data_IF_863046398504
#
_entry.id   IF_863046398504
#
_cell.length_a   1.000
_cell.length_b   1.000
_cell.length_c   1.000
_cell.angle_alpha   90.00
_cell.angle_beta   90.00
_cell.angle_gamma   90.00
#
_symmetry.space_group_name_H-M   'P 1'
#
loop_
_entity.id
_entity.type
_entity.pdbx_description
1 polymer ?
#
# COMPACT_ATOMS: atom_id res chain seq x y z
N UNK A 1 -22.91 -10.41 -19.95
CA UNK A 1 -23.27 -8.68 -20.51
C UNK A 1 -21.99 -8.35 -19.99
N UNK A 2 -21.16 -7.87 -20.35
CA UNK A 2 -20.48 -6.79 -20.54
C UNK A 2 -20.52 -5.64 -19.93
N UNK A 3 -20.13 -6.00 -17.85
CA UNK A 3 -20.43 -4.63 -17.43
C UNK A 3 -19.93 -3.06 -18.03
N UNK A 4 -20.79 -2.23 -18.05
CA UNK A 4 -20.64 -0.58 -18.30
C UNK A 4 -19.49 -0.38 -17.84
N UNK A 5 -18.41 -0.08 -18.42
CA UNK A 5 -17.19 0.47 -17.64
C UNK A 5 -17.59 1.91 -17.27
N UNK A 6 -17.64 2.28 -16.04
CA UNK A 6 -17.75 3.77 -14.99
C UNK A 6 -15.93 4.72 -15.34
N UNK A 7 -16.05 5.61 -15.47
CA UNK A 7 -14.96 6.39 -15.58
C UNK A 7 -15.18 7.89 -14.65
N UNK A 8 -14.14 8.16 -14.17
CA UNK A 8 -14.12 9.35 -13.17
C UNK A 8 -13.15 10.24 -13.79
N UNK A 9 -12.97 11.52 -13.65
CA UNK A 9 -11.90 12.58 -13.56
C UNK A 9 -11.51 12.70 -12.53
N UNK A 10 -10.10 12.38 -12.22
CA UNK A 10 -9.42 12.56 -11.23
C UNK A 10 -7.36 12.51 -11.29
N UNK A 11 -7.33 12.56 -9.83
CA UNK A 11 -5.86 12.57 -9.76
C UNK A 11 -5.34 11.47 -9.42
N UNK A 12 -3.60 11.26 -9.01
CA UNK A 12 -3.30 9.56 -8.54
C UNK A 12 -3.64 9.65 -6.97
N UNK A 13 -3.83 10.58 -6.59
CA UNK A 13 -3.82 10.70 -5.09
C UNK A 13 -5.76 10.59 -4.63
N UNK A 14 -6.20 10.73 -5.71
CA UNK A 14 -8.00 10.42 -5.30
C UNK A 14 -8.21 8.59 -6.01
N UNK A 15 -7.01 8.39 -6.64
CA UNK A 15 -7.12 7.20 -7.36
C UNK A 15 -6.67 6.22 -6.64
N UNK A 16 -5.65 6.49 -5.54
CA UNK A 16 -5.02 5.54 -4.59
C UNK A 16 -6.57 5.88 -3.15
N UNK A 17 -6.26 6.69 -2.78
CA UNK A 17 -7.43 6.91 -1.78
C UNK A 17 -8.93 6.15 -2.00
N UNK A 18 -9.57 6.33 -3.08
CA UNK A 18 -10.57 5.35 -3.96
C UNK A 18 -10.17 4.16 -3.37
N UNK A 19 -8.96 2.99 -3.96
CA UNK A 19 -9.00 1.87 -3.54
C UNK A 19 -8.67 1.50 -2.62
N UNK A 20 -7.69 2.33 -1.66
CA UNK A 20 -7.15 2.23 0.08
C UNK A 20 -8.38 2.29 0.53
N UNK A 21 -9.35 3.30 0.27
CA UNK A 21 -10.70 2.99 0.99
C UNK A 21 -11.55 1.77 1.28
N UNK A 22 -11.63 1.17 0.20
CA UNK A 22 -12.34 0.13 -0.72
C UNK A 22 -11.41 -1.57 0.73
N UNK A 23 -9.98 -1.33 0.66
CA UNK A 23 -9.62 -2.62 1.30
C UNK A 23 -9.49 -1.94 2.95
N UNK A 24 -9.09 -0.78 3.80
CA UNK A 24 -9.11 -0.74 4.81
C UNK A 24 -10.55 -0.39 5.71
N UNK A 25 -10.14 -0.91 7.02
CA UNK A 25 -11.10 -0.83 8.10
C UNK A 25 -10.51 0.09 9.29
N UNK A 26 -8.96 0.41 8.96
CA UNK A 26 -8.70 1.70 9.61
C UNK A 26 -7.82 2.87 8.59
N UNK A 27 -7.43 3.91 9.03
CA UNK A 27 -6.83 4.64 8.15
C UNK A 27 -6.40 5.43 9.08
N UNK A 28 -5.11 5.28 10.09
CA UNK A 28 -4.22 6.08 10.41
C UNK A 28 -3.50 7.40 9.76
N UNK A 29 -3.16 8.36 9.86
CA UNK A 29 -3.06 9.86 9.19
C UNK A 29 -2.43 10.77 9.87
N UNK A 30 -1.41 11.45 9.21
CA UNK A 30 -0.54 12.56 9.67
C UNK A 30 -0.38 12.99 8.18
N UNK A 31 -1.55 14.50 7.84
CA UNK A 31 -1.25 14.97 6.26
C UNK A 31 0.30 15.29 6.25
N UNK A 32 1.03 15.07 5.20
CA UNK A 32 2.11 15.48 4.27
C UNK A 32 2.15 15.50 3.27
N UNK A 33 2.37 16.86 2.88
CA UNK A 33 2.13 17.18 1.11
C UNK A 33 3.82 16.17 0.54
N UNK A 34 2.87 15.91 -0.92
CA UNK A 34 1.59 15.71 -1.59
C UNK A 34 0.78 14.75 -1.64
N UNK A 35 0.92 14.02 -0.14
CA UNK A 35 0.25 12.77 -0.05
C UNK A 35 -0.94 13.56 0.59
N UNK A 36 -1.33 14.43 1.21
CA UNK A 36 -2.46 15.24 1.90
C UNK A 36 -3.94 14.66 1.52
N UNK A 37 -4.08 15.11 0.40
CA UNK A 37 -5.76 15.23 0.00
C UNK A 37 -5.98 13.58 -0.25
N UNK A 38 -4.84 12.39 -0.17
CA UNK A 38 -5.30 10.97 -0.12
C UNK A 38 -5.93 11.25 1.47
N UNK A 39 -5.42 11.52 2.46
CA UNK A 39 -6.11 11.29 3.81
C UNK A 39 -7.79 12.60 4.11
N UNK A 40 -7.30 13.55 3.19
CA UNK A 40 -8.76 13.96 3.27
C UNK A 40 -9.78 13.89 2.25
N UNK A 41 -9.68 13.08 1.22
CA UNK A 41 -10.61 12.52 0.49
C UNK A 41 -11.20 10.84 1.84
N UNK A 42 -10.27 9.85 2.19
CA UNK A 42 -10.90 9.25 3.07
C UNK A 42 -11.59 10.03 4.01
N UNK A 43 -11.00 10.66 5.11
CA UNK A 43 -11.83 10.89 6.11
C UNK A 43 -13.25 11.84 5.45
N UNK A 44 -13.23 12.65 4.35
CA UNK A 44 -14.28 13.22 3.56
C UNK A 44 -15.35 12.01 3.70
N UNK A 45 -15.10 10.71 2.77
CA UNK A 45 -15.80 9.86 3.31
C UNK A 45 -16.34 9.03 3.68
N UNK A 46 -15.26 8.41 4.72
CA UNK A 46 -15.82 8.14 5.94
C UNK A 46 -16.85 8.91 6.87
N UNK A 47 -16.86 10.29 7.10
CA UNK A 47 -17.60 11.31 7.25
C UNK A 47 -19.43 11.31 6.37
N UNK A 48 -19.05 11.09 5.17
CA UNK A 48 -20.43 10.83 4.64
C UNK A 48 -20.72 9.09 4.50
N UNK A 49 -20.41 8.86 5.64
CA UNK A 49 -20.46 6.90 5.64
C UNK A 49 -20.38 5.78 4.67
N UNK A 50 -19.76 6.41 3.91
CA UNK A 50 -19.10 5.68 2.86
C UNK A 50 -19.20 4.16 3.35
N UNK A 51 -19.53 2.93 2.54
CA UNK A 51 -18.86 1.76 3.17
C UNK A 51 -17.55 1.33 2.38
N UNK A 52 -16.49 0.56 2.44
CA UNK A 52 -15.93 -0.40 2.57
C UNK A 52 -16.19 -1.25 1.39
N UNK A 53 -15.01 -2.32 1.20
CA UNK A 53 -15.41 -4.13 0.86
C UNK A 53 -16.36 -4.90 1.66
N UNK A 54 -16.03 -4.32 2.97
CA UNK A 54 -16.60 -5.61 4.29
C UNK A 54 -17.71 -4.78 4.83
N UNK A 55 -18.46 -3.49 3.93
CA UNK A 55 -19.73 -3.17 4.57
C UNK A 55 -19.22 -2.31 5.64
N UNK A 56 -18.11 -1.65 5.73
CA UNK A 56 -18.24 -1.01 7.43
C UNK A 56 -17.73 0.49 6.57
N UNK A 57 -18.00 1.39 7.58
CA UNK A 57 -17.22 2.77 7.55
C UNK A 57 -15.76 2.56 7.74
N UNK A 58 -14.56 3.09 7.22
CA UNK A 58 -13.09 3.35 7.70
C UNK A 58 -13.09 4.32 8.90
N UNK A 59 -12.44 3.84 9.89
CA UNK A 59 -12.14 4.59 10.92
C UNK A 59 -10.60 4.92 10.76
N UNK A 60 -11.48 6.66 10.80
CA UNK A 60 -10.39 7.84 10.52
C UNK A 60 -9.49 8.42 11.69
N UNK A 61 -8.39 8.24 11.93
CA UNK A 61 -8.09 8.36 13.18
C UNK A 61 -6.25 9.68 12.77
N UNK A 62 -6.74 10.56 13.11
CA UNK A 62 -5.59 11.75 13.25
C UNK A 62 -4.33 11.58 13.89
N UNK A 63 -3.06 11.33 13.66
CA UNK A 63 -2.46 11.21 14.67
C UNK A 63 -1.54 12.73 14.94
N UNK A 64 -0.57 12.69 16.04
CA UNK A 64 0.46 13.91 16.03
C UNK A 64 1.80 13.77 15.40
N UNK A 65 1.94 12.92 14.82
CA UNK A 65 3.46 12.28 13.84
C UNK A 65 2.88 11.43 12.75
N UNK A 66 4.04 11.02 12.10
CA UNK A 66 4.09 10.31 10.86
C UNK A 66 4.29 8.93 11.72
N UNK A 67 5.36 9.06 12.81
CA UNK A 67 5.85 8.30 13.50
C UNK A 67 4.32 7.37 14.46
N UNK A 68 3.85 8.47 14.87
CA UNK A 68 2.44 8.34 15.55
C UNK A 68 1.63 7.34 14.73
N UNK A 69 1.49 7.71 13.31
CA UNK A 69 0.49 7.06 12.19
C UNK A 69 1.17 6.07 12.25
N UNK A 70 2.27 5.75 12.16
CA UNK A 70 2.95 3.97 11.40
C UNK A 70 2.61 3.45 12.90
N UNK A 71 2.94 3.79 14.51
CA UNK A 71 2.85 3.19 15.46
C UNK A 71 0.94 2.44 15.46
N UNK A 72 0.20 3.47 15.35
CA UNK A 72 -0.83 2.96 15.36
C UNK A 72 -1.67 2.09 14.17
N UNK A 73 -0.91 2.18 12.87
CA UNK A 73 -0.58 1.36 11.98
C UNK A 73 -0.38 -0.28 12.41
N UNK A 74 0.31 -0.05 12.85
CA UNK A 74 0.90 -1.41 13.73
C UNK A 74 0.02 -2.05 15.18
N UNK A 75 -0.16 -1.41 15.86
CA UNK A 75 -0.86 -1.97 17.16
C UNK A 75 -2.51 -1.82 16.15
N UNK A 76 -3.42 -1.56 15.19
CA UNK A 76 -4.59 -1.61 14.40
C UNK A 76 -4.53 -3.31 13.86
N UNK A 77 -3.36 -3.56 12.95
CA UNK A 77 -2.96 -4.36 12.71
C UNK A 77 -2.71 -5.99 13.14
N UNK A 78 -2.16 -5.53 14.49
CA UNK A 78 -1.48 -6.60 15.69
C UNK A 78 -3.35 -6.98 16.11
N UNK A 79 -4.41 -5.82 16.18
CA UNK A 79 -5.83 -6.35 16.53
C UNK A 79 -6.27 -6.90 15.13
N UNK A 80 -5.69 -7.31 14.35
CA UNK A 80 -6.77 -7.71 13.02
C UNK A 80 -7.36 -7.10 12.38
N UNK A 81 -7.32 -5.96 11.94
CA UNK A 81 -8.19 -4.71 11.29
C UNK A 81 -7.20 -4.45 10.37
N UNK A 82 -7.47 -4.94 9.04
CA UNK A 82 -6.68 -3.78 7.87
C UNK A 82 -6.62 -2.21 8.15
N UNK A 83 -5.16 -1.91 7.77
CA UNK A 83 -4.94 -0.56 8.08
C UNK A 83 -4.26 0.03 6.74
N UNK A 84 -4.26 1.04 6.62
CA UNK A 84 -3.49 1.79 5.75
C UNK A 84 -3.13 3.39 6.25
N UNK A 85 -2.01 3.63 5.89
CA UNK A 85 -1.36 5.19 5.65
C UNK A 85 -1.19 6.06 4.74
N UNK A 86 -1.09 7.07 4.74
CA UNK A 86 -0.49 8.05 3.62
C UNK A 86 0.25 9.00 3.78
N UNK A 87 1.24 8.79 3.14
CA UNK A 87 2.69 9.84 3.38
C UNK A 87 3.57 10.81 2.39
N UNK A 88 4.46 10.94 2.97
CA UNK A 88 5.58 11.11 1.62
C UNK A 88 7.27 11.53 2.54
N UNK A 89 7.85 11.74 1.82
CA UNK A 89 9.54 12.09 2.04
C UNK A 89 9.66 11.82 3.70
N UNK A 90 9.89 12.93 5.00
CA UNK A 90 10.37 12.85 5.73
C UNK A 90 9.31 12.10 6.60
N UNK A 91 8.02 12.19 6.41
CA UNK A 91 7.34 11.71 7.25
C UNK A 91 7.24 10.08 6.80
N UNK A 92 7.62 9.75 5.43
CA UNK A 92 7.76 8.07 5.34
C UNK A 92 8.73 7.30 6.24
N UNK A 93 9.69 8.50 6.39
CA UNK A 93 11.37 8.28 6.67
C UNK A 93 11.30 8.29 8.49
N UNK A 94 10.35 9.08 9.14
CA UNK A 94 9.59 8.81 10.57
C UNK A 94 8.95 7.73 10.81
N UNK A 95 8.43 6.97 9.75
CA UNK A 95 7.33 5.44 9.77
C UNK A 95 8.40 4.41 9.91
N UNK A 96 9.78 4.56 9.51
CA UNK A 96 10.89 3.23 9.17
C UNK A 96 10.94 2.22 10.26
N UNK A 97 10.91 2.83 11.65
CA UNK A 97 11.04 1.83 12.98
C UNK A 97 10.11 0.83 12.28
N UNK A 98 8.92 1.38 12.48
CA UNK A 98 7.47 0.55 12.72
C UNK A 98 7.53 -0.20 11.18
N UNK A 99 7.84 0.35 10.00
CA UNK A 99 7.86 -0.95 9.11
C UNK A 99 8.52 -1.86 9.06
N UNK A 100 10.02 -1.56 9.83
CA UNK A 100 10.58 -2.95 10.52
C UNK A 100 9.58 -3.96 11.05
N UNK A 101 8.95 -3.19 11.82
CA UNK A 101 8.55 -4.22 12.82
C UNK A 101 7.21 -4.72 12.19
N UNK A 102 6.48 -3.67 11.70
CA UNK A 102 4.90 -4.69 10.51
C UNK A 102 5.84 -5.54 9.39
N UNK A 103 6.42 -5.38 8.59
CA UNK A 103 7.56 -6.41 7.92
C UNK A 103 7.48 -7.64 8.61
N UNK A 104 8.46 -7.58 9.74
CA UNK A 104 8.93 -8.80 10.60
C UNK A 104 7.83 -9.80 11.06
N UNK A 105 6.72 -8.92 11.41
CA UNK A 105 5.64 -9.86 12.17
C UNK A 105 4.99 -10.23 10.72
N UNK A 106 4.98 -9.82 9.55
CA UNK A 106 3.87 -10.45 8.69
C UNK A 106 2.70 -9.84 8.57
N UNK A 107 2.62 -8.60 8.75
CA UNK A 107 1.05 -7.90 8.77
C UNK A 107 0.80 -7.27 7.67
N UNK A 108 -0.15 -7.28 7.14
CA UNK A 108 -0.61 -7.10 5.54
C UNK A 108 -1.04 -6.06 5.57
N UNK A 109 -0.40 -5.19 4.98
CA UNK A 109 -1.35 -3.50 5.09
C UNK A 109 -0.18 -2.80 3.58
N UNK A 110 -0.95 -1.75 3.39
CA UNK A 110 -0.07 -1.13 2.36
C UNK A 110 -0.18 0.77 2.77
N UNK A 111 1.15 1.22 2.55
CA UNK A 111 1.12 2.35 2.78
C UNK A 111 0.80 3.42 1.32
N UNK A 112 0.72 3.92 0.88
CA UNK A 112 0.36 5.10 -0.21
C UNK A 112 1.21 6.31 -0.36
N UNK A 113 2.36 6.29 -0.52
CA UNK A 113 3.18 7.24 -1.10
C UNK A 113 3.40 7.94 -2.36
N UNK A 114 2.99 9.50 -1.93
CA UNK A 114 3.54 10.36 -3.38
C UNK A 114 4.76 10.61 -3.06
N UNK A 115 5.33 10.09 -3.61
CA UNK A 115 6.97 10.50 -3.71
C UNK A 115 7.45 11.61 -3.92
N UNK A 116 8.49 12.49 -2.79
CA UNK A 116 9.08 13.73 -2.80
C UNK A 116 10.15 13.78 -2.50
N UNK A 117 10.90 14.54 -2.88
CA UNK A 117 12.80 15.27 -2.22
C UNK A 117 12.69 15.23 -0.91
N UNK A 118 13.43 14.57 -0.27
CA UNK A 118 13.76 14.59 1.00
C UNK A 118 14.58 16.20 1.18
N UNK A 119 13.62 16.31 2.49
CA UNK A 119 14.71 18.12 2.60
C UNK A 119 16.23 18.03 3.35
N UNK A 120 17.15 18.58 2.72
CA UNK A 120 18.62 18.66 3.12
C UNK A 120 18.93 19.79 3.70
N UNK A 121 19.88 21.17 2.67
CA UNK A 121 20.21 22.00 2.74
C UNK A 121 19.10 23.09 2.13
N UNK A 122 18.01 22.40 1.62
CA UNK A 122 16.54 23.37 1.41
C UNK A 122 15.54 22.10 1.53
N UNK A 123 14.60 23.05 1.65
CA UNK A 123 13.24 21.60 1.51
C UNK A 123 12.62 22.10 -0.39
N UNK A 124 12.58 20.79 -0.96
CA UNK A 124 11.59 20.85 -1.88
C UNK A 124 11.11 19.78 -2.30
N UNK A 125 9.29 20.20 -2.42
CA UNK A 125 8.17 19.70 -2.34
C UNK A 125 7.78 18.73 -3.71
N UNK A 126 8.71 18.84 -4.51
CA UNK A 126 8.81 17.97 -6.04
C UNK A 126 8.63 16.46 -6.07
N UNK A 127 8.52 15.86 -6.93
CA UNK A 127 8.92 14.48 -7.01
C UNK A 127 10.25 13.93 -6.79
N UNK A 128 10.37 13.24 -6.25
CA UNK A 128 11.91 12.37 -6.50
C UNK A 128 11.89 11.07 -5.97
N UNK A 129 12.39 10.11 -5.90
CA UNK A 129 12.59 8.75 -5.14
C UNK A 129 13.11 8.33 -3.89
N UNK A 130 13.74 9.53 -3.54
CA UNK A 130 14.95 9.49 -2.59
C UNK A 130 14.17 9.07 -0.86
N UNK A 131 12.57 9.62 -0.51
CA UNK A 131 12.54 8.70 0.45
C UNK A 131 11.68 7.35 0.39
N UNK A 132 11.27 6.53 -0.51
CA UNK A 132 11.00 5.41 -0.90
C UNK A 132 12.18 4.75 -0.98
N UNK A 133 13.35 5.02 -2.14
CA UNK A 133 14.20 4.46 -1.98
C UNK A 133 15.14 3.87 -0.58
N UNK A 134 14.97 4.83 0.22
CA UNK A 134 15.19 4.95 1.75
C UNK A 134 14.63 3.84 2.51
N UNK A 135 13.54 3.13 2.53
CA UNK A 135 12.63 2.33 2.85
C UNK A 135 13.02 1.46 2.30
N UNK A 136 13.35 1.06 1.32
CA UNK A 136 13.44 -0.44 0.59
C UNK A 136 14.27 -1.40 1.12
N UNK A 137 15.12 -1.41 2.36
CA UNK A 137 15.66 -2.58 3.17
C UNK A 137 14.39 -2.63 4.69
N UNK A 138 13.76 -2.12 4.51
CA UNK A 138 12.32 -2.29 5.90
C UNK A 138 12.06 -3.80 5.54
N UNK A 139 11.41 -3.99 4.54
CA UNK A 139 10.92 -5.23 4.23
C UNK A 139 9.44 -5.55 3.44
N UNK A 140 9.32 -3.97 3.01
CA UNK A 140 7.89 -3.58 2.51
C UNK A 140 8.27 -4.50 1.07
N UNK A 141 7.57 -4.96 0.17
CA UNK A 141 7.39 -4.86 -1.36
C UNK A 141 7.30 -3.27 -1.84
N UNK A 142 7.55 -3.02 -3.00
CA UNK A 142 7.22 -1.89 -3.65
C UNK A 142 6.95 -1.61 -5.03
N UNK A 143 5.47 -1.56 -5.37
CA UNK A 143 4.82 -0.69 -6.49
C UNK A 143 4.86 0.48 -6.88
N UNK A 144 5.42 0.24 -7.98
CA UNK A 144 5.48 2.20 -8.65
C UNK A 144 4.49 2.25 -9.89
N UNK A 145 3.90 3.20 -9.96
CA UNK A 145 3.54 3.87 -11.18
C UNK A 145 3.37 5.01 -12.09
N UNK A 146 3.24 4.82 -13.09
CA UNK A 146 3.36 6.60 -13.55
C UNK A 146 2.43 6.96 -14.49
N UNK A 147 1.28 6.44 -14.08
CA UNK A 147 -0.16 6.58 -14.78
C UNK A 147 -0.84 7.30 -13.09
N UNK A 148 -2.24 7.94 -13.43
CA UNK A 148 -2.84 7.94 -12.84
C UNK A 148 -3.98 6.42 -12.61
N UNK A 149 -4.15 6.04 -13.90
CA UNK A 149 -4.71 4.59 -14.14
C UNK A 149 -4.29 3.35 -13.41
N UNK A 150 -2.90 3.72 -13.93
CA UNK A 150 -1.75 2.53 -13.55
C UNK A 150 -2.20 2.87 -10.96
N UNK A 151 -1.94 4.19 -11.01
CA UNK A 151 -2.40 3.94 -9.42
C UNK A 151 -3.87 3.51 -9.44
N UNK A 152 -4.85 3.60 -9.51
CA UNK A 152 -5.95 3.04 -9.69
C UNK A 152 -5.60 1.03 -10.08
N UNK A 153 -5.18 0.83 -10.47
CA UNK A 153 -5.29 -0.50 -11.09
C UNK A 153 -4.19 -1.38 -9.97
N UNK A 154 -3.37 -0.90 -9.98
CA UNK A 154 -2.18 -1.25 -9.09
C UNK A 154 -2.39 -0.91 -7.49
N UNK A 155 -2.61 -0.11 -7.32
CA UNK A 155 -3.43 0.42 -5.37
C UNK A 155 -4.21 -0.79 -5.23
N UNK A 156 -4.91 -1.73 -5.91
CA UNK A 156 -5.58 -2.70 -5.66
C UNK A 156 -4.63 -3.99 -5.57
N UNK A 157 -3.91 -4.11 -7.03
CA UNK A 157 -3.01 -5.37 -6.95
C UNK A 157 -2.12 -5.25 -5.53
N UNK A 158 -2.02 -4.12 -4.87
CA UNK A 158 -1.24 -4.03 -3.77
C UNK A 158 -1.52 -4.52 -2.36
N UNK A 159 -3.15 -4.40 -2.42
CA UNK A 159 -3.72 -4.34 -0.84
C UNK A 159 -4.05 -5.74 -1.00
N UNK A 160 -4.46 -6.54 -2.51
CA UNK A 160 -4.69 -7.81 -2.95
C UNK A 160 -3.73 -8.89 -2.63
N UNK A 161 -2.51 -8.10 -3.12
CA UNK A 161 -1.06 -8.79 -2.91
C UNK A 161 -0.70 -8.99 -1.32
N UNK A 162 -1.14 -8.12 -0.66
CA UNK A 162 -0.53 -7.97 0.47
C UNK A 162 -1.23 -8.94 1.84
N UNK A 163 -2.89 -8.78 1.85
CA UNK A 163 -3.41 -9.79 1.99
C UNK A 163 -3.13 -11.69 1.98
N UNK A 164 -2.95 -11.77 0.74
CA UNK A 164 -2.33 -13.76 0.51
C UNK A 164 -1.31 -13.47 0.68
N UNK A 165 -0.15 -12.53 0.89
CA UNK A 165 1.48 -12.77 1.06
C UNK A 165 1.97 -12.57 2.03
N UNK A 166 0.79 -11.91 2.52
CA UNK A 166 1.12 -11.16 4.38
C UNK A 166 2.80 -10.30 4.49
N UNK A 167 3.30 -10.15 3.13
CA UNK A 167 4.11 -9.12 2.88
C UNK A 167 3.53 -7.72 2.90
N UNK A 168 3.94 -6.43 3.91
CA UNK A 168 3.26 -5.21 3.69
C UNK A 168 3.90 -4.34 2.26
N UNK A 169 2.83 -3.35 1.80
CA UNK A 169 3.53 -2.87 0.59
C UNK A 169 3.93 -1.26 0.57
N UNK A 170 4.63 -0.95 0.00
CA UNK A 170 4.81 0.79 -0.42
C UNK A 170 4.06 0.49 -1.80
N UNK A 171 3.05 1.20 -1.83
CA UNK A 171 2.33 2.19 -3.33
C UNK A 171 2.42 3.10 -3.34
N UNK A 172 3.67 3.62 -4.88
CA UNK A 172 3.97 4.42 -4.27
C UNK A 172 4.34 5.53 -6.40
N UNK A 173 3.96 6.77 -6.46
CA UNK A 173 3.67 7.22 -7.37
C UNK A 173 4.54 8.89 -7.34
N UNK A 174 5.01 9.73 -8.36
CA UNK A 174 5.61 10.80 -8.40
C UNK A 174 4.36 11.85 -7.82
N UNK A 175 5.08 12.48 -6.70
CA UNK A 175 4.57 13.65 -6.11
C UNK A 175 4.50 14.70 -6.70
N UNK A 176 3.54 15.76 -7.06
CA UNK A 176 2.52 16.55 -7.85
C UNK A 176 2.77 16.00 -9.20
N UNK A 177 3.24 15.32 -9.86
CA UNK A 177 2.76 14.75 -11.36
C UNK A 177 2.35 13.86 -11.45
N UNK A 178 2.22 12.81 -11.00
CA UNK A 178 1.16 11.86 -11.07
C UNK A 178 0.09 11.83 -9.93
N UNK A 179 0.39 12.42 -8.54
CA UNK A 179 -0.37 12.78 -7.53
C UNK A 179 -1.45 14.06 -8.01
N UNK A 180 -1.00 14.49 -8.72
CA UNK A 180 -1.97 15.92 -8.77
C UNK A 180 -2.12 16.06 -10.51
N UNK A 181 -1.92 15.20 -11.19
CA UNK A 181 -2.30 14.95 -12.87
C UNK A 181 -3.99 14.24 -12.67
N UNK A 182 -4.64 15.91 -13.52
CA UNK A 182 -5.76 15.13 -13.43
C UNK A 182 -5.96 14.11 -14.56
N UNK A 183 -6.91 13.04 -14.67
CA UNK A 183 -6.85 12.06 -16.20
C UNK A 183 -8.03 11.74 -16.05
N UNK A 184 -8.74 11.49 -17.37
CA UNK A 184 -9.91 10.52 -16.87
C UNK A 184 -9.54 9.00 -17.06
N UNK A 185 -10.00 8.17 -16.13
CA UNK A 185 -9.56 7.11 -16.04
C UNK A 185 -10.44 5.97 -15.39
N UNK A 186 -10.57 5.01 -15.92
CA UNK A 186 -11.63 3.74 -15.58
C UNK A 186 -11.52 3.38 -14.30
N UNK A 187 -12.81 3.72 -13.16
CA UNK A 187 -12.87 3.75 -12.26
C UNK A 187 -13.00 2.30 -12.08
N UNK A 188 -12.22 1.77 -10.92
CA UNK A 188 -12.68 0.00 -10.06
C UNK A 188 -13.53 0.15 -9.27
N UNK A 189 -14.69 -0.25 -8.60
CA UNK A 189 -15.94 -0.23 -7.33
C UNK A 189 -15.52 -1.82 -6.98
N UNK A 190 -16.59 -1.87 -5.44
CA UNK A 190 -16.38 -3.14 -4.75
C UNK A 190 -16.65 -4.66 -5.37
N UNK A 191 -17.59 -4.13 -6.36
CA UNK A 191 -18.42 -5.15 -7.04
C UNK A 191 -16.98 -6.10 -7.64
N UNK A 192 -16.12 -5.16 -8.50
CA UNK A 192 -14.85 -5.79 -9.27
C UNK A 192 -13.63 -6.53 -8.16
N UNK A 193 -13.71 -5.75 -7.01
CA UNK A 193 -12.53 -6.66 -6.53
C UNK A 193 -12.74 -7.13 -5.37
N UNK A 194 -14.07 -7.41 -4.44
CA UNK A 194 -14.81 -8.14 -3.56
C UNK A 194 -14.37 -10.03 -3.65
N UNK A 195 -14.37 -10.21 -4.82
CA UNK A 195 -14.39 -11.52 -5.51
C UNK A 195 -13.37 -12.06 -5.85
N UNK A 196 -12.63 -10.79 -5.35
CA UNK A 196 -10.41 -11.31 -5.61
C UNK A 196 -9.54 -11.41 -4.22
N UNK A 197 -10.63 -11.30 -3.32
CA UNK A 197 -9.76 -10.83 -1.59
C UNK A 197 -9.68 -12.63 -1.91
N UNK A 198 -8.57 -13.12 -1.24
CA UNK A 198 -8.15 -14.43 -0.32
C UNK A 198 -8.74 -14.52 0.57
N UNK A 199 -10.11 -14.92 0.62
CA UNK A 199 -10.77 -15.05 2.23
C UNK A 199 -9.91 -16.04 3.32
N UNK A 200 -9.19 -16.57 2.55
CA UNK A 200 -8.46 -18.31 3.82
C UNK A 200 -7.51 -17.34 4.12
N UNK A 201 -6.66 -16.25 3.39
CA UNK A 201 -5.77 -15.28 3.82
C UNK A 201 -6.36 -14.69 5.01
N UNK A 202 -7.21 -13.70 4.57
CA UNK A 202 -8.07 -12.75 5.57
C UNK A 202 -8.45 -13.42 6.86
N UNK A 203 -9.24 -14.56 6.82
CA UNK A 203 -9.41 -14.87 7.74
C UNK A 203 -8.22 -15.82 8.76
N UNK A 204 -7.11 -15.96 8.28
CA UNK A 204 -5.63 -16.75 8.80
C UNK A 204 -5.14 -15.25 9.22
N UNK A 205 -5.39 -14.31 9.04
CA UNK A 205 -4.95 -12.70 9.78
C UNK A 205 -5.77 -12.58 10.85
N UNK A 206 -6.78 -12.41 10.57
CA UNK A 206 -7.53 -12.03 11.98
C UNK A 206 -7.48 -12.88 13.10
N UNK A 207 -7.63 -13.86 12.64
CA UNK A 207 -7.44 -15.49 13.99
C UNK A 207 -5.73 -15.07 14.48
N UNK A 208 -5.09 -14.64 13.88
CA UNK A 208 -3.82 -14.64 14.22
C UNK A 208 -3.45 -12.90 15.33
N UNK A 209 -4.88 -12.13 15.24
CA UNK A 209 -4.58 -11.04 15.86
C UNK A 209 -4.68 -10.99 17.64
N UNK A 210 -4.03 -9.69 18.19
CA UNK A 210 -4.02 -10.18 19.44
C UNK A 210 -5.22 -10.45 20.41
N UNK A 211 -5.77 -11.73 21.24
CA UNK A 211 -6.67 -11.85 21.80
C UNK A 211 -6.92 -12.74 22.80
N UNK A 212 -7.34 -11.44 24.27
CA UNK A 212 -7.61 -12.50 25.22
C UNK A 212 -7.62 -14.04 25.27
N UNK A 213 -8.93 -14.43 24.34
CA UNK A 213 -9.04 -15.67 24.64
C UNK A 213 -8.30 -16.53 24.06
N UNK A 214 -7.28 -15.69 23.10
CA UNK A 214 -5.96 -16.83 22.55
C UNK A 214 -4.77 -16.12 22.20
N UNK A 215 -4.15 -15.78 23.77
CA UNK A 215 -2.67 -15.65 24.22
C UNK A 215 -2.10 -15.43 23.21
N UNK A 216 -1.71 -14.56 22.65
CA UNK A 216 0.18 -14.97 21.39
C UNK A 216 1.39 -14.08 21.94
N UNK A 217 2.30 -14.31 22.34
CA UNK A 217 3.57 -13.09 22.46
C UNK A 217 4.13 -13.25 20.89
N UNK A 218 4.61 -11.67 21.03
CA UNK A 218 4.95 -11.13 19.63
C UNK A 218 6.11 -10.03 19.88
N UNK A 219 6.74 -9.99 18.80
CA UNK A 219 8.10 -8.57 19.02
C UNK A 219 8.59 -8.87 19.85
N UNK A 220 9.10 -9.72 20.62
CA UNK A 220 9.71 -10.41 21.71
C UNK A 220 11.60 -10.13 21.79
N UNK A 221 12.31 -9.51 22.87
CA UNK A 221 13.47 -9.71 22.95
C UNK A 221 14.16 -11.58 22.49
N UNK A 222 14.64 -11.44 21.53
CA UNK A 222 15.11 -12.88 21.18
C UNK A 222 16.67 -13.04 21.62
N UNK A 223 17.20 -14.15 21.33
CA UNK A 223 18.94 -14.38 21.23
C UNK A 223 19.38 -14.32 20.30
N UNK A 224 20.71 -14.30 19.73
CA UNK A 224 21.21 -13.78 17.95
C UNK A 224 20.80 -15.74 17.60
N UNK A 225 21.14 -16.61 18.26
CA UNK A 225 20.46 -17.85 17.77
C UNK A 225 19.62 -18.48 17.35
N UNK A 226 18.46 -17.64 17.83
CA UNK A 226 16.90 -17.98 17.48
C UNK A 226 16.71 -16.76 16.14
N UNK A 227 17.05 -15.29 16.57
CA UNK A 227 16.45 -14.39 15.79
C UNK A 227 17.06 -14.53 14.42
N UNK A 228 18.68 -15.04 14.17
CA UNK A 228 19.02 -15.46 12.81
C UNK A 228 17.84 -16.37 12.08
N UNK A 229 17.58 -17.59 12.94
CA UNK A 229 16.64 -18.64 12.52
C UNK A 229 15.41 -18.40 11.67
N UNK A 230 14.80 -17.16 12.35
CA UNK A 230 13.37 -16.48 12.59
C UNK A 230 13.70 -15.34 12.20
N UNK A 231 14.67 -14.66 10.85
CA UNK A 231 15.35 -14.19 9.84
C UNK A 231 15.08 -15.00 8.41
N UNK A 232 15.80 -16.09 8.75
CA UNK A 232 15.95 -16.95 7.43
C UNK A 232 14.05 -17.70 6.81
N UNK A 233 13.80 -18.09 7.80
CA UNK A 233 12.06 -18.29 7.55
C UNK A 233 11.50 -17.57 7.37
N UNK A 234 12.12 -16.75 6.92
CA UNK A 234 10.97 -15.21 6.55
C UNK A 234 11.22 -15.55 4.72
N UNK A 235 12.30 -15.82 4.10
CA UNK A 235 12.43 -16.20 2.85
C UNK A 235 11.46 -16.55 1.90
N UNK A 236 10.92 -18.12 2.31
CA UNK A 236 9.49 -17.75 1.24
C UNK A 236 8.39 -17.06 1.35
N UNK A 237 8.13 -16.45 2.03
CA UNK A 237 7.16 -15.45 1.76
C UNK A 237 7.50 -14.34 0.96
N UNK A 238 8.92 -13.59 0.85
CA UNK A 238 9.53 -12.68 0.14
C UNK A 238 9.89 -13.55 -1.48
N UNK A 239 9.66 -14.71 -1.21
CA UNK A 239 10.28 -15.37 -2.92
C UNK A 239 8.52 -15.63 -3.49
N UNK A 240 7.24 -15.56 -2.47
CA UNK A 240 6.63 -15.76 -3.18
C UNK A 240 5.62 -14.75 -3.92
N UNK A 241 6.39 -13.38 -2.71
CA UNK A 241 5.55 -12.34 -3.67
C UNK A 241 5.55 -11.64 -5.16
N UNK A 242 6.64 -12.23 -6.38
CA UNK A 242 6.69 -11.87 -7.15
C UNK A 242 5.60 -12.50 -8.05
N UNK A 243 5.09 -13.72 -7.54
CA UNK A 243 4.11 -14.70 -8.44
C UNK A 243 2.90 -14.47 -8.09
N UNK A 244 2.64 -14.01 -6.60
CA UNK A 244 1.13 -13.25 -6.24
C UNK A 244 1.00 -11.97 -6.85
N UNK A 245 1.75 -11.10 -7.02
CA UNK A 245 1.70 -9.66 -7.73
C UNK A 245 1.23 -9.71 -8.67
N UNK A 246 1.62 -10.95 -9.62
CA UNK A 246 1.88 -10.84 -11.15
C UNK A 246 0.30 -11.70 -11.03
N UNK A 247 0.05 -12.48 -10.79
CA UNK A 247 -1.27 -13.59 -10.68
C UNK A 247 -2.44 -12.12 -10.32
N UNK A 248 -2.25 -11.19 -9.18
CA UNK A 248 -2.90 -10.25 -9.47
C UNK A 248 -3.11 -9.15 -10.34
N UNK A 249 -2.21 -8.63 -11.16
CA UNK A 249 -1.97 -7.79 -12.27
C UNK A 249 -2.92 -8.99 -13.22
N UNK A 250 -2.66 -9.87 -13.22
CA UNK A 250 -3.14 -11.16 -14.24
C UNK A 250 -4.86 -10.84 -13.98
N UNK A 251 -5.75 -11.04 -13.03
CA UNK A 251 -6.66 -10.92 -13.03
C UNK A 251 -7.62 -9.09 -12.98
N UNK A 252 -6.67 -8.22 -12.80
CA UNK A 252 -6.86 -6.80 -12.80
C UNK A 252 -7.07 -6.65 -14.15
N UNK A 253 -6.04 -7.50 -14.81
CA UNK A 253 -5.95 -6.95 -16.97
C UNK A 253 -7.35 -7.90 -17.17
N UNK A 254 -7.65 -8.44 -16.66
CA UNK A 254 -9.03 -9.70 -17.17
C UNK A 254 -10.60 -8.73 -16.88
N UNK A 255 -10.08 -8.22 -15.72
CA UNK A 255 -11.28 -7.11 -15.32
C UNK A 255 -11.41 -5.85 -16.16
N UNK A 256 -10.38 -5.53 -16.56
CA UNK A 256 -9.96 -3.65 -17.16
C UNK A 256 -10.09 -3.77 -18.39
N UNK A 257 -9.32 -4.86 -18.98
CA UNK A 257 -8.77 -5.37 -20.67
C UNK A 257 -7.00 -4.16 -20.24
N UNK A 258 -6.60 -3.88 -19.54
CA UNK A 258 -5.52 -3.45 -19.57
C UNK A 258 -4.45 -4.43 -19.21
N UNK A 259 -3.34 -4.54 -19.84
CA UNK A 259 -2.32 -5.78 -19.59
C UNK A 259 -0.95 -5.07 -18.61
N UNK A 260 -0.56 -5.35 -17.69
CA UNK A 260 0.25 -5.27 -16.30
C UNK A 260 1.47 -6.69 -16.43
N UNK A 261 2.56 -6.01 -16.00
CA UNK A 261 3.68 -6.91 -15.67
C UNK A 261 4.56 -6.46 -14.85
N UNK A 262 5.24 -7.44 -13.96
CA UNK A 262 6.07 -6.65 -13.06
C UNK A 262 7.29 -5.85 -13.10
N UNK A 263 7.36 -5.73 -14.74
CA UNK A 263 8.59 -4.76 -15.32
C UNK A 263 8.04 -4.60 -16.33
N UNK A 264 7.73 -3.34 -17.20
CA UNK A 264 7.36 -2.70 -18.32
C UNK A 264 8.34 -1.90 -19.00
N UNK A 265 8.83 -2.71 -20.29
CA UNK A 265 9.74 -2.14 -21.50
C UNK A 265 9.55 -0.57 -21.63
N UNK A 266 10.66 0.52 -21.63
CA UNK A 266 9.70 1.32 -21.96
C UNK A 266 11.01 2.00 -22.42
N UNK A 267 10.92 1.74 -24.10
CA UNK A 267 12.37 1.92 -25.32
C UNK A 267 12.40 1.48 -26.63
N UNK A 268 13.47 1.62 -27.22
CA UNK A 268 13.78 0.98 -28.74
C UNK A 268 14.57 -0.35 -28.38
N UNK A 269 14.08 -1.47 -28.86
CA UNK A 269 14.51 -2.68 -28.52
C UNK A 269 15.93 -2.42 -29.37
N UNK A 270 16.01 -1.69 -30.35
CA UNK A 270 17.14 -1.73 -31.32
C UNK A 270 18.50 -0.74 -31.40
N UNK A 271 17.90 0.30 -29.97
CA UNK A 271 18.96 1.32 -29.35
C UNK A 271 19.46 1.38 -28.19
N UNK A 272 18.71 0.47 -27.12
CA UNK A 272 19.03 0.18 -26.15
C UNK A 272 20.63 -0.43 -26.12
N UNK A 273 21.77 0.61 -26.24
CA UNK A 273 22.70 -0.02 -25.98
C UNK A 273 23.24 -0.06 -24.26
N UNK A 274 24.18 -1.25 -24.17
CA UNK A 274 24.00 -1.45 -22.46
C UNK A 274 24.51 -0.41 -22.04
N UNK A 275 23.72 -0.22 -20.86
CA UNK A 275 24.14 0.95 -19.65
C UNK A 275 26.22 0.70 -19.52
N UNK A 276 26.79 1.65 -19.78
CA UNK A 276 28.39 1.71 -19.24
C UNK A 276 28.43 0.95 -17.89
#
# INVERSE_FOLDING_TARGET
MTKQKKFITCDGNQAAAHISYMFSEVAAIYPITPSSTMAEYVDEWAAAGRKNIFGETVLVQEMQSEGGAAGAVHGSLQAGALTTTYTASQGLLLMIPNMYKIAGEFLPCVFHVSARTLASHALCIFGDHQDVMSCRQTGFAMLCEGSVQEVMDMAAVAHLATIKSRVPFVNFFDGFRTSHEIQKIEMLENEDLAGLIDQQALAEFRQRALNPNNPVARGMAENPDHFFQHRESCNNFYEAVPAIVEEYMNEISKITGRPHGLFDYYGCLLYTSPSP
#
